data_IF_354087134704
#
_entry.id   IF_354087134704
#
_cell.length_a   1.000
_cell.length_b   1.000
_cell.length_c   1.000
_cell.angle_alpha   90.00
_cell.angle_beta   90.00
_cell.angle_gamma   90.00
#
_symmetry.space_group_name_H-M   'P 1'
#
loop_
_entity.id
_entity.type
_entity.pdbx_description
1 polymer ?
#
# COMPACT_ATOMS: atom_id res chain seq x y z
N UNK A 1 26.19 12.24 2.92
CA UNK A 1 24.73 12.01 3.49
C UNK A 1 23.87 13.00 3.87
N UNK A 2 23.22 13.52 3.09
CA UNK A 2 21.91 14.72 3.40
C UNK A 2 21.23 14.30 3.99
N UNK A 3 20.83 14.44 5.92
CA UNK A 3 19.19 14.46 5.94
C UNK A 3 18.58 14.82 5.55
N UNK A 4 17.80 13.56 5.43
CA UNK A 4 15.82 13.75 5.16
C UNK A 4 15.61 14.97 5.32
N UNK A 5 14.83 16.04 5.54
CA UNK A 5 14.38 16.98 6.22
C UNK A 5 12.93 16.56 7.12
N UNK A 6 13.33 16.52 8.32
CA UNK A 6 12.08 16.40 9.03
C UNK A 6 10.79 16.87 8.91
N UNK A 7 10.06 16.44 8.78
CA UNK A 7 8.53 16.55 8.82
C UNK A 7 8.08 18.20 9.48
N UNK A 8 7.53 19.14 8.73
CA UNK A 8 6.71 19.67 9.58
C UNK A 8 5.39 19.27 10.27
N UNK A 9 5.87 19.27 11.76
CA UNK A 9 4.40 18.61 12.66
C UNK A 9 3.10 19.73 12.84
N UNK A 10 2.54 18.91 13.06
CA UNK A 10 1.03 19.76 12.66
C UNK A 10 0.52 20.01 14.35
N UNK A 11 -0.02 20.77 15.02
CA UNK A 11 -0.55 21.52 16.02
C UNK A 11 -2.26 20.47 16.13
N UNK A 12 -2.44 20.11 17.53
CA UNK A 12 -3.63 19.62 17.95
C UNK A 12 -4.91 20.41 17.11
N UNK A 13 -4.71 21.10 17.07
CA UNK A 13 -6.07 21.81 16.31
C UNK A 13 -6.50 20.97 14.64
N UNK A 14 -5.53 20.65 14.43
CA UNK A 14 -5.53 19.94 12.72
C UNK A 14 -6.03 18.72 12.78
N UNK A 15 -6.24 18.05 14.65
CA UNK A 15 -6.46 16.73 14.08
C UNK A 15 -7.73 15.93 13.83
N UNK A 16 -8.58 16.68 13.53
CA UNK A 16 -10.13 16.11 12.81
C UNK A 16 -9.69 15.91 11.71
N UNK A 17 -8.66 16.96 10.64
CA UNK A 17 -8.54 16.95 9.19
C UNK A 17 -7.45 16.11 8.98
N UNK A 18 -6.41 15.71 9.61
CA UNK A 18 -5.13 14.18 9.56
C UNK A 18 -6.40 12.94 10.02
N UNK A 19 -7.73 12.89 10.82
CA UNK A 19 -8.32 11.80 11.12
C UNK A 19 -9.22 11.79 9.99
N UNK A 20 -9.62 12.74 9.01
CA UNK A 20 -10.03 12.33 7.97
C UNK A 20 -9.67 12.02 6.69
N UNK A 21 -8.40 12.21 6.87
CA UNK A 21 -7.14 11.78 6.02
C UNK A 21 -7.03 10.21 5.90
N UNK A 22 -6.04 9.70 7.39
CA UNK A 22 -6.13 8.71 7.86
C UNK A 22 -7.43 7.44 7.53
N UNK A 23 -8.71 7.93 7.45
CA UNK A 23 -9.64 7.31 7.88
C UNK A 23 -10.11 7.01 6.23
N UNK A 24 -10.02 7.74 5.51
CA UNK A 24 -10.42 7.81 3.81
C UNK A 24 -9.13 7.08 3.16
N UNK A 25 -7.70 7.59 3.67
CA UNK A 25 -7.06 6.75 3.09
C UNK A 25 -6.57 5.14 3.17
N UNK A 26 -7.30 4.33 4.41
CA UNK A 26 -7.54 3.61 4.88
C UNK A 26 -8.66 2.99 4.51
N UNK A 27 -9.60 3.74 4.14
CA UNK A 27 -10.88 3.11 3.39
C UNK A 27 -11.10 2.39 1.78
N UNK A 28 -9.99 3.64 1.72
CA UNK A 28 -9.69 3.57 -0.23
C UNK A 28 -8.80 2.20 -0.40
N UNK A 29 -7.56 1.71 0.93
CA UNK A 29 -6.56 1.03 0.67
C UNK A 29 -7.41 -0.57 1.11
N UNK A 30 -8.31 -0.41 1.43
CA UNK A 30 -9.42 -1.60 1.77
C UNK A 30 -10.06 -2.43 0.74
N UNK A 31 -10.43 -1.18 0.15
CA UNK A 31 -11.19 -1.23 -1.54
C UNK A 31 -10.51 -1.93 -2.17
N UNK A 32 -9.72 -0.92 -2.74
CA UNK A 32 -8.22 -1.62 -3.52
C UNK A 32 -8.12 -3.11 -3.50
N UNK A 33 -7.89 -3.26 -1.71
CA UNK A 33 -7.38 -4.71 -1.51
C UNK A 33 -8.45 -5.80 -2.17
N UNK A 34 -9.73 -5.43 -1.68
CA UNK A 34 -10.81 -6.53 -2.28
C UNK A 34 -11.07 -6.45 -3.56
N UNK A 35 -10.39 -5.59 -4.58
CA UNK A 35 -10.74 -5.35 -5.79
C UNK A 35 -9.67 -6.49 -6.23
N UNK A 36 -8.01 -6.40 -5.71
CA UNK A 36 -7.18 -7.02 -6.30
C UNK A 36 -7.19 -8.57 -5.56
N UNK A 37 -7.94 -8.77 -4.68
CA UNK A 37 -8.05 -10.26 -4.49
C UNK A 37 -9.38 -10.69 -5.28
N UNK A 38 -10.37 -9.86 -5.71
CA UNK A 38 -11.21 -10.47 -6.86
C UNK A 38 -10.39 -11.04 -8.05
N UNK A 39 -9.46 -10.07 -8.16
CA UNK A 39 -8.61 -10.32 -10.08
C UNK A 39 -7.92 -11.27 -9.92
N UNK A 40 -7.33 -11.72 -8.38
CA UNK A 40 -6.89 -13.27 -8.38
C UNK A 40 -7.38 -14.25 -8.45
N UNK A 41 -8.45 -14.45 -8.88
CA UNK A 41 -9.70 -15.48 -9.15
C UNK A 41 -9.70 -15.31 -10.43
N UNK A 42 -9.23 -14.49 -11.20
CA UNK A 42 -9.07 -14.35 -13.02
C UNK A 42 -7.77 -14.11 -13.33
N UNK A 43 -6.85 -15.44 -13.45
CA UNK A 43 -5.69 -15.53 -13.81
C UNK A 43 -5.29 -14.28 -15.05
N UNK A 44 -4.35 -13.56 -15.20
CA UNK A 44 -4.01 -12.49 -16.71
C UNK A 44 -4.96 -11.72 -16.92
N UNK A 45 -5.33 -11.22 -16.12
CA UNK A 45 -6.76 -9.97 -16.13
C UNK A 45 -5.63 -8.25 -16.04
N UNK A 46 -4.43 -8.82 -15.34
CA UNK A 46 -3.92 -7.30 -15.37
C UNK A 46 -2.43 -7.80 -16.05
N UNK A 47 -2.36 -6.41 -16.52
CA UNK A 47 -0.82 -6.55 -17.78
C UNK A 47 -0.07 -6.05 -16.45
N UNK A 48 1.68 -6.39 -16.95
CA UNK A 48 2.49 -5.85 -16.20
C UNK A 48 2.58 -4.38 -15.73
N UNK A 49 2.04 -3.51 -16.46
CA UNK A 49 2.48 -2.15 -16.34
C UNK A 49 1.31 -1.90 -15.16
N UNK A 50 0.06 -1.91 -15.18
CA UNK A 50 -0.91 -1.73 -13.70
C UNK A 50 -0.43 -2.33 -12.52
N UNK A 51 0.25 -3.81 -12.74
CA UNK A 51 0.85 -4.29 -11.93
C UNK A 51 2.11 -3.41 -11.32
N UNK A 52 2.76 -3.04 -11.43
CA UNK A 52 4.13 -2.21 -11.53
C UNK A 52 3.60 -0.81 -10.65
N UNK A 53 2.33 -0.17 -11.53
CA UNK A 53 1.67 1.51 -10.89
C UNK A 53 1.10 1.35 -9.56
N UNK A 54 0.52 -0.07 -9.46
CA UNK A 54 -0.42 -0.51 -7.98
C UNK A 54 1.00 -0.92 -6.99
N UNK A 55 2.06 -1.54 -7.23
CA UNK A 55 3.35 -1.68 -6.50
C UNK A 55 3.93 -0.09 -5.82
N UNK A 56 3.97 0.76 -6.97
CA UNK A 56 4.63 2.49 -7.02
C UNK A 56 3.68 2.85 -5.69
N UNK A 57 2.55 2.82 -6.12
CA UNK A 57 1.39 3.65 -5.27
C UNK A 57 1.93 3.28 -3.88
N UNK A 58 1.30 2.26 -3.54
CA UNK A 58 1.37 1.47 -2.12
C UNK A 58 2.69 1.42 -1.25
N UNK A 59 3.85 1.29 -1.94
CA UNK A 59 5.12 1.88 -1.35
C UNK A 59 5.04 2.95 -1.22
N UNK A 60 4.31 4.16 -2.07
CA UNK A 60 4.77 5.17 -1.87
C UNK A 60 4.04 5.78 -0.86
N UNK A 61 3.01 5.25 -0.50
CA UNK A 61 1.66 5.50 0.47
C UNK A 61 2.56 4.72 1.98
N UNK A 62 2.97 3.87 1.71
CA UNK A 62 3.42 3.16 3.24
C UNK A 62 4.80 4.41 3.44
N UNK A 63 5.29 4.85 2.86
CA UNK A 63 6.45 6.00 3.59
C UNK A 63 5.62 6.60 4.27
N UNK A 64 4.64 7.05 3.73
CA UNK A 64 3.84 7.76 4.98
C UNK A 64 3.80 7.43 6.14
N UNK A 65 3.43 6.34 6.45
CA UNK A 65 2.79 5.65 7.47
C UNK A 65 3.56 6.27 8.75
N UNK A 66 4.83 5.62 9.26
CA UNK A 66 5.62 6.41 10.09
C UNK A 66 5.96 8.05 10.30
N UNK A 67 5.06 8.71 9.59
CA UNK A 67 5.16 10.20 9.44
C UNK A 67 3.80 10.24 10.66
N UNK A 68 2.84 9.52 10.31
CA UNK A 68 1.12 9.74 10.92
C UNK A 68 1.70 8.82 12.33
N UNK A 69 2.43 8.26 12.62
CA UNK A 69 2.56 7.33 13.73
C UNK A 69 3.77 8.72 14.69
N UNK A 70 4.11 9.29 14.27
CA UNK A 70 5.91 9.61 15.12
C UNK A 70 4.47 11.25 15.35
N UNK A 71 3.77 11.71 14.53
CA UNK A 71 2.75 12.39 14.69
C UNK A 71 2.05 12.56 15.78
N UNK A 72 1.02 11.11 16.05
CA UNK A 72 0.18 11.30 17.01
C UNK A 72 0.68 10.96 17.82
N UNK A 73 1.88 9.89 18.14
CA UNK A 73 2.96 10.28 19.34
C UNK A 73 3.18 11.32 19.92
N UNK A 74 3.42 12.38 18.96
CA UNK A 74 3.69 13.89 19.50
C UNK A 74 2.46 14.43 20.53
N UNK A 75 1.53 14.29 19.83
CA UNK A 75 0.41 14.72 19.97
C UNK A 75 0.24 14.07 21.58
N UNK A 76 0.11 12.59 21.49
CA UNK A 76 -0.43 11.59 22.89
C UNK A 76 0.61 12.24 24.05
N UNK A 77 1.55 12.99 23.98
CA UNK A 77 2.12 13.32 25.09
C UNK A 77 2.14 15.22 25.22
N UNK A 78 1.45 15.92 24.70
CA UNK A 78 1.18 16.87 24.63
C UNK A 78 -0.09 17.29 25.95
N UNK A 79 0.29 18.48 26.70
CA UNK A 79 -0.58 19.45 27.54
C UNK A 79 -1.48 19.66 27.11
N UNK A 80 -2.82 19.60 27.78
CA UNK A 80 -3.70 19.90 27.87
C UNK A 80 -4.96 19.94 26.89
N UNK A 81 -4.55 17.96 26.31
CA UNK A 81 -5.19 17.57 25.37
C UNK A 81 -6.66 17.57 26.64
N UNK A 82 -7.98 17.61 25.96
CA UNK A 82 -9.49 16.92 25.84
C UNK A 82 -9.46 15.20 25.87
N UNK A 83 -10.43 15.29 26.43
CA UNK A 83 -10.39 13.50 26.76
C UNK A 83 -10.99 13.31 25.56
N UNK A 84 -11.62 13.85 24.67
CA UNK A 84 -11.86 13.97 23.14
C UNK A 84 -11.01 13.39 22.47
N UNK A 85 -10.08 14.52 22.24
CA UNK A 85 -9.37 14.25 21.52
C UNK A 85 -8.22 13.27 22.48
N UNK A 86 -7.79 13.17 23.18
CA UNK A 86 -6.92 11.44 23.21
C UNK A 86 -7.71 10.05 22.99
N UNK A 87 -9.20 10.20 23.13
CA UNK A 87 -10.07 8.93 22.65
C UNK A 87 -9.39 9.09 21.34
N UNK A 88 -9.23 10.16 20.36
CA UNK A 88 -9.50 10.04 18.90
C UNK A 88 -7.93 9.83 18.46
N UNK A 89 -6.82 10.25 19.43
CA UNK A 89 -5.57 10.21 18.49
C UNK A 89 -5.77 8.50 19.05
N UNK A 90 -5.95 7.95 20.04
CA UNK A 90 -6.28 6.71 20.69
C UNK A 90 -6.80 5.56 19.49
N UNK A 91 -7.89 5.81 18.82
CA UNK A 91 -8.63 5.42 17.93
C UNK A 91 -7.76 5.69 16.16
N UNK A 92 -6.89 6.48 15.99
CA UNK A 92 -6.39 6.91 14.72
C UNK A 92 -4.78 5.67 14.67
N UNK A 93 -4.32 5.87 16.05
CA UNK A 93 -3.28 5.02 16.06
C UNK A 93 -3.55 3.45 15.72
N UNK A 94 -4.72 2.57 16.09
CA UNK A 94 -5.02 1.79 15.59
C UNK A 94 -5.49 1.80 13.96
N UNK A 95 -6.43 2.74 13.34
CA UNK A 95 -6.54 2.61 12.12
C UNK A 95 -4.78 2.66 11.11
N UNK A 96 -4.14 3.72 11.93
CA UNK A 96 -2.59 4.30 10.92
C UNK A 96 -1.96 2.31 10.94
N UNK A 97 -2.05 1.47 12.30
CA UNK A 97 -1.52 0.33 12.74
C UNK A 97 -2.58 -0.81 10.99
N UNK A 98 -3.84 -0.57 10.92
CA UNK A 98 -4.82 -1.53 10.13
C UNK A 98 -4.29 -1.28 8.42
N UNK A 99 -4.11 0.64 8.23
CA UNK A 99 -3.61 1.29 7.34
C UNK A 99 -2.00 0.34 6.67
N UNK A 100 -1.36 -0.03 7.48
CA UNK A 100 0.40 -0.18 7.58
C UNK A 100 0.10 -1.67 6.88
N UNK A 101 -1.50 -2.66 7.44
CA UNK A 101 -1.25 -4.21 7.42
C UNK A 101 -1.61 -4.54 5.95
N UNK A 102 -3.17 -3.50 6.13
CA UNK A 102 -3.31 -3.43 4.20
C UNK A 102 -2.69 -2.98 2.98
N UNK A 103 -1.83 -1.97 3.60
CA UNK A 103 -0.66 -1.77 2.46
C UNK A 103 0.15 -3.07 2.36
N UNK A 104 0.78 -3.74 3.37
CA UNK A 104 1.26 -4.38 3.18
C UNK A 104 1.15 -5.78 2.49
N UNK A 105 -0.23 -5.78 2.95
CA UNK A 105 -1.49 -7.14 2.37
C UNK A 105 -1.55 -6.49 0.29
N UNK A 106 -1.85 -5.66 0.22
CA UNK A 106 -1.67 -5.34 -0.89
C UNK A 106 0.13 -5.25 -1.70
N UNK A 107 0.69 -4.96 -1.27
CA UNK A 107 2.50 -5.02 -2.06
C UNK A 107 2.21 -6.56 -1.79
N UNK A 108 1.78 -7.52 -1.23
CA UNK A 108 2.06 -8.68 -1.14
C UNK A 108 1.37 -9.52 -2.19
N UNK A 109 0.27 -9.12 -2.20
CA UNK A 109 -0.56 -9.54 -3.89
C UNK A 109 0.06 -9.41 -4.67
N UNK A 110 -0.05 -8.05 -5.13
CA UNK A 110 0.33 -7.57 -6.14
C UNK A 110 1.87 -8.31 -6.68
N UNK A 111 2.72 -8.26 -5.66
CA UNK A 111 3.93 -9.03 -5.71
C UNK A 111 3.54 -10.72 -6.66
N UNK A 112 3.15 -11.51 -5.44
CA UNK A 112 2.36 -12.57 -6.29
C UNK A 112 1.93 -12.69 -7.90
N UNK A 113 0.67 -11.36 -7.85
CA UNK A 113 0.06 -11.23 -8.92
C UNK A 113 1.31 -10.96 -10.89
N UNK A 114 2.58 -10.45 -10.01
CA UNK A 114 3.53 -10.41 -10.64
C UNK A 114 4.16 -11.54 -11.39
N UNK A 115 3.94 -12.39 -10.76
CA UNK A 115 4.66 -13.77 -11.43
C UNK A 115 3.61 -14.38 -12.76
N UNK A 116 2.39 -13.69 -12.44
CA UNK A 116 1.32 -14.48 -13.30
C UNK A 116 0.59 -13.74 -14.51
N UNK A 117 1.20 -12.48 -14.41
CA UNK A 117 0.98 -11.33 -15.90
C UNK A 117 1.10 -12.22 -17.22
N UNK A 118 0.13 -11.64 -18.13
CA UNK A 118 -0.11 -12.03 -19.47
C UNK A 118 1.27 -12.07 -20.16
N UNK A 119 2.00 -11.47 -20.09
CA UNK A 119 3.38 -10.82 -20.86
C UNK A 119 4.43 -12.09 -20.27
N UNK A 120 4.21 -12.35 -19.03
CA UNK A 120 5.19 -13.85 -18.26
C UNK A 120 4.97 -14.85 -18.62
N UNK A 121 3.76 -15.24 -18.97
CA UNK A 121 3.17 -16.55 -19.44
C UNK A 121 2.85 -16.84 -20.43
N UNK A 122 3.33 -15.83 -21.70
CA UNK A 122 3.24 -15.45 -23.08
C UNK A 122 4.77 -15.34 -22.95
N UNK A 123 5.53 -14.90 -22.53
CA UNK A 123 7.33 -15.49 -22.74
C UNK A 123 7.66 -16.95 -22.27
N UNK A 124 6.79 -17.11 -21.21
CA UNK A 124 6.81 -19.10 -21.01
C UNK A 124 6.47 -19.47 -22.39
N UNK A 125 5.72 -19.49 -23.06
CA UNK A 125 4.73 -20.22 -24.12
C UNK A 125 5.69 -20.01 -25.37
N UNK A 126 6.10 -18.21 -25.52
CA UNK A 126 7.03 -18.73 -27.09
C UNK A 126 8.15 -19.39 -26.39
N UNK A 127 8.95 -19.35 -25.13
CA UNK A 127 10.16 -20.13 -25.06
C UNK A 127 9.92 -21.77 -25.26
N UNK A 128 8.61 -21.92 -24.92
CA UNK A 128 8.27 -23.27 -25.06
C UNK A 128 8.35 -23.79 -26.33
N UNK A 129 8.01 -23.14 -27.51
CA UNK A 129 6.96 -23.24 -28.86
C UNK A 129 9.07 -22.59 -29.44
N UNK A 130 9.63 -22.09 -29.10
CA UNK A 130 11.26 -21.90 -29.61
C UNK A 130 12.00 -23.17 -29.39
N UNK A 131 11.56 -23.51 -28.01
CA UNK A 131 12.16 -25.04 -27.58
C UNK A 131 11.69 -26.06 -28.91
N UNK A 132 10.10 -26.40 -28.95
CA UNK A 132 9.71 -26.91 -29.69
C UNK A 132 9.98 -26.61 -31.11
N UNK A 133 10.55 -25.62 -31.89
CA UNK A 133 10.36 -25.46 -33.47
C UNK A 133 12.39 -26.09 -33.31
N UNK A 134 13.31 -25.97 -32.51
CA UNK A 134 14.64 -26.25 -32.18
C UNK A 134 14.34 -27.80 -32.33
N UNK A 135 13.81 -28.45 -31.61
CA UNK A 135 13.55 -29.84 -31.57
C UNK A 135 13.19 -30.84 -32.84
N UNK A 136 12.31 -30.04 -33.74
CA UNK A 136 11.55 -30.41 -34.48
C UNK A 136 12.60 -30.02 -36.17
N UNK A 137 13.55 -29.55 -35.65
CA UNK A 137 14.92 -28.92 -36.71
C UNK A 137 16.07 -30.15 -36.42
N UNK A 138 16.47 -30.97 -35.47
CA UNK A 138 17.09 -31.56 -35.58
C UNK A 138 16.54 -32.95 -36.29
#
# INVERSE_FOLDING_TARGET
MTKTPEPNWQPISTLSLIADMIDGQLEEAKEQYTTLLETQQKPYVLDEYTVHRVIQVYTDQLEFVPIYIKQLEKWQIETGLTSTQQKEIKRLREQVRQWQQVLTSILALTNKLKEETIEKVMSKSDLELGIQSLKNRM
#
